data_IF_745328765293
#
_entry.id   IF_745328765293
#
_cell.length_a   1.000
_cell.length_b   1.000
_cell.length_c   1.000
_cell.angle_alpha   90.00
_cell.angle_beta   90.00
_cell.angle_gamma   90.00
#
_symmetry.space_group_name_H-M   'P 1'
#
loop_
_entity.id
_entity.type
_entity.pdbx_description
1 polymer ?
#
# COMPACT_ATOMS: atom_id res chain seq x y z
N UNK A 1 -42.62 -3.19 -13.22
CA UNK A 1 -41.52 -2.55 -13.90
C UNK A 1 -40.99 -1.09 -13.06
N UNK A 2 -40.30 -1.36 -12.00
CA UNK A 2 -39.66 -0.01 -11.50
C UNK A 2 -38.69 0.20 -11.19
N UNK A 3 -37.78 1.08 -11.88
CA UNK A 3 -36.54 1.54 -11.98
C UNK A 3 -35.63 1.89 -10.88
N UNK A 4 -34.21 0.72 -10.64
CA UNK A 4 -33.56 0.85 -9.61
C UNK A 4 -32.44 2.11 -9.85
N UNK A 5 -32.20 2.89 -9.58
CA UNK A 5 -31.40 3.50 -9.33
C UNK A 5 -30.02 3.40 -8.53
N UNK A 6 -28.41 3.75 -9.22
CA UNK A 6 -27.50 2.96 -8.78
C UNK A 6 -27.65 3.62 -7.35
N UNK A 7 -27.31 3.21 -6.19
CA UNK A 7 -26.38 3.43 -4.75
C UNK A 7 -25.11 3.01 -5.21
N UNK A 8 -24.28 4.39 -4.14
CA UNK A 8 -22.96 4.57 -4.80
C UNK A 8 -22.32 3.60 -3.30
N UNK A 9 -21.74 2.64 -3.52
CA UNK A 9 -21.02 1.84 -2.36
C UNK A 9 -19.41 2.85 -1.61
N UNK A 10 -20.39 3.47 -0.75
CA UNK A 10 -18.97 4.21 -0.09
C UNK A 10 -18.48 3.29 0.80
N UNK A 11 -17.19 3.16 0.12
CA UNK A 11 -16.03 2.22 1.34
C UNK A 11 -16.13 2.99 2.77
N UNK A 12 -15.98 1.60 3.57
CA UNK A 12 -16.39 1.92 5.04
C UNK A 12 -15.14 2.25 5.35
N UNK A 13 -15.26 3.62 6.05
CA UNK A 13 -14.35 4.55 6.98
C UNK A 13 -14.35 3.57 8.18
N UNK A 14 -12.83 3.25 8.71
CA UNK A 14 -12.63 3.12 9.84
C UNK A 14 -12.95 4.31 10.95
N UNK A 15 -14.61 3.83 11.50
CA UNK A 15 -14.89 4.67 12.63
C UNK A 15 -13.77 5.54 13.32
N UNK A 16 -13.95 7.39 13.24
CA UNK A 16 -12.87 7.94 14.09
C UNK A 16 -13.29 7.56 15.66
N UNK A 17 -14.67 7.10 15.72
CA UNK A 17 -15.35 6.33 16.97
C UNK A 17 -14.53 5.18 17.55
N UNK A 18 -13.95 4.60 16.64
CA UNK A 18 -12.83 3.28 16.74
C UNK A 18 -11.48 3.76 17.55
N UNK A 19 -11.07 5.13 16.51
CA UNK A 19 -9.76 4.97 16.92
C UNK A 19 -9.92 6.26 18.03
N UNK A 20 -11.12 6.97 18.41
CA UNK A 20 -10.79 7.21 19.35
C UNK A 20 -10.76 6.27 21.02
N UNK A 21 -12.02 5.46 20.86
CA UNK A 21 -12.09 4.69 21.73
C UNK A 21 -10.31 3.49 22.13
N UNK A 22 -9.92 3.43 20.96
CA UNK A 22 -9.36 2.90 20.94
C UNK A 22 -7.49 4.03 21.89
N UNK A 23 -7.32 5.41 21.40
CA UNK A 23 -6.78 6.00 22.40
C UNK A 23 -6.84 6.08 23.69
N UNK A 24 -8.01 5.73 23.91
CA UNK A 24 -8.68 5.53 25.63
C UNK A 24 -8.44 4.94 26.32
N UNK A 25 -8.17 3.45 25.08
CA UNK A 25 -8.12 2.32 26.37
C UNK A 25 -6.43 2.33 26.49
N UNK A 26 -5.70 2.55 25.95
CA UNK A 26 -4.30 2.64 25.69
C UNK A 26 -3.60 3.76 26.84
N UNK A 27 -4.26 4.82 27.23
CA UNK A 27 -4.43 5.87 28.04
C UNK A 27 -4.88 5.30 29.53
N UNK A 28 -5.54 4.21 29.77
CA UNK A 28 -5.85 3.85 30.77
C UNK A 28 -4.72 2.95 31.43
N UNK A 29 -3.99 2.18 30.30
CA UNK A 29 -2.90 0.99 31.03
C UNK A 29 -1.69 1.05 31.31
N UNK A 30 -1.06 2.57 30.77
CA UNK A 30 0.10 3.71 31.23
C UNK A 30 0.25 4.73 32.35
N UNK A 31 -0.03 4.27 33.77
CA UNK A 31 0.15 4.81 34.70
C UNK A 31 2.19 4.89 34.03
N UNK A 32 2.43 6.42 33.90
CA UNK A 32 4.02 6.67 33.33
C UNK A 32 4.67 7.20 34.96
N UNK A 33 5.03 6.62 35.48
CA UNK A 33 5.53 7.42 36.94
C UNK A 33 6.94 7.82 36.07
N UNK A 34 6.98 9.59 36.42
CA UNK A 34 7.85 10.45 35.61
C UNK A 34 9.68 10.31 36.27
N UNK A 35 9.82 9.44 36.50
CA UNK A 35 11.45 9.16 37.09
C UNK A 35 12.41 8.65 36.59
N UNK A 36 13.08 8.62 35.72
CA UNK A 36 14.67 8.65 35.54
C UNK A 36 14.84 9.00 34.29
N UNK A 37 15.77 10.07 34.00
CA UNK A 37 16.41 10.89 32.75
C UNK A 37 17.40 9.71 32.56
N UNK A 38 16.66 9.38 31.16
CA UNK A 38 17.73 8.54 30.21
C UNK A 38 17.27 8.24 28.74
N UNK A 39 16.11 9.07 28.51
CA UNK A 39 15.19 9.02 27.73
C UNK A 39 15.42 9.89 26.62
N UNK A 40 15.84 11.25 26.85
CA UNK A 40 16.29 12.04 25.72
C UNK A 40 16.94 11.87 24.56
N UNK A 41 18.20 11.40 25.27
CA UNK A 41 19.53 11.09 24.13
C UNK A 41 19.16 10.03 23.43
N UNK A 42 17.89 9.28 23.23
CA UNK A 42 17.99 8.23 22.60
C UNK A 42 16.53 8.84 21.71
N UNK A 43 15.86 10.17 21.94
CA UNK A 43 14.84 10.58 21.09
C UNK A 43 14.84 11.96 20.16
N UNK A 44 15.83 12.23 19.39
CA UNK A 44 15.89 13.06 18.64
C UNK A 44 16.44 11.98 17.07
N UNK A 45 14.88 11.75 16.65
CA UNK A 45 14.35 10.95 15.53
C UNK A 45 14.07 12.23 14.88
N UNK A 46 14.74 13.21 14.15
CA UNK A 46 13.58 14.08 13.31
C UNK A 46 14.36 13.69 11.82
N UNK A 47 14.19 12.41 11.84
CA UNK A 47 14.59 11.69 10.12
C UNK A 47 13.27 11.08 10.22
N UNK A 48 12.53 11.02 8.71
CA UNK A 48 11.04 10.35 8.98
C UNK A 48 10.88 8.84 9.05
N UNK A 49 9.52 8.90 9.82
CA UNK A 49 9.05 7.89 10.47
C UNK A 49 9.59 6.21 9.70
N UNK A 50 10.02 5.52 10.27
CA UNK A 50 10.40 4.09 9.42
C UNK A 50 9.92 2.97 10.48
N UNK A 51 9.04 2.25 9.59
CA UNK A 51 8.13 1.36 9.82
C UNK A 51 8.93 -0.08 10.69
N UNK A 52 10.19 -0.55 10.19
CA UNK A 52 10.38 -1.82 10.36
C UNK A 52 11.46 -1.57 11.70
N UNK A 53 12.39 0.12 11.69
CA UNK A 53 12.73 0.62 12.98
C UNK A 53 12.04 0.50 14.46
N UNK A 54 10.52 0.95 14.22
CA UNK A 54 9.16 1.22 14.95
C UNK A 54 8.67 -0.50 15.46
N UNK A 55 8.98 -1.19 14.72
CA UNK A 55 8.94 -3.05 15.02
C UNK A 55 10.03 -3.54 15.68
N UNK A 56 10.72 -3.76 15.11
CA UNK A 56 12.06 -4.14 15.91
C UNK A 56 12.48 -3.51 17.43
N UNK A 57 12.20 -2.25 17.43
CA UNK A 57 12.06 -1.56 18.74
C UNK A 57 11.30 -2.07 19.43
N UNK A 58 9.88 -1.90 19.08
CA UNK A 58 8.91 -2.58 20.24
C UNK A 58 9.08 -3.92 20.43
N UNK A 59 8.99 -4.65 19.54
CA UNK A 59 9.19 -6.12 19.87
C UNK A 59 10.31 -6.72 20.63
N UNK A 60 11.66 -5.45 20.64
CA UNK A 60 12.85 -6.15 21.20
C UNK A 60 12.46 -5.25 22.33
N UNK A 61 11.83 -4.21 22.74
CA UNK A 61 11.76 -3.82 24.57
C UNK A 61 11.23 -4.70 24.72
N UNK A 62 9.71 -5.38 23.96
CA UNK A 62 8.79 -6.08 24.69
C UNK A 62 9.24 -7.66 25.30
N UNK A 63 10.29 -8.42 24.49
CA UNK A 63 11.40 -9.25 24.67
C UNK A 63 12.14 -9.20 26.07
N UNK A 64 12.31 -7.65 26.38
CA UNK A 64 13.33 -7.48 27.28
C UNK A 64 12.81 -7.46 28.39
N UNK A 65 11.11 -6.76 28.50
CA UNK A 65 10.84 -6.32 29.77
C UNK A 65 9.35 -6.28 30.02
N UNK A 66 8.69 -7.14 29.08
CA UNK A 66 7.96 -7.44 29.09
C UNK A 66 6.91 -9.35 29.52
N UNK A 67 6.12 -9.34 30.14
CA UNK A 67 5.61 -11.08 30.02
C UNK A 67 4.04 -10.62 29.65
N UNK A 68 3.54 -11.12 28.50
CA UNK A 68 2.59 -11.36 28.06
C UNK A 68 1.75 -11.83 28.41
N UNK A 69 -0.19 -11.65 29.01
CA UNK A 69 -0.88 -12.71 29.69
C UNK A 69 -1.35 -13.94 28.49
N UNK A 70 -1.65 -14.88 28.92
CA UNK A 70 -2.67 -15.48 28.30
C UNK A 70 -3.65 -14.76 27.48
N UNK A 71 -3.96 -15.16 26.47
CA UNK A 71 -5.29 -14.57 25.54
C UNK A 71 -6.09 -15.84 24.98
N UNK A 72 -7.51 -15.21 24.88
CA UNK A 72 -7.80 -16.28 24.11
C UNK A 72 -8.00 -15.93 22.70
N UNK A 73 -7.85 -17.42 21.89
CA UNK A 73 -7.65 -17.20 20.31
C UNK A 73 -9.72 -17.09 19.75
N UNK A 74 -9.66 -17.05 19.00
CA UNK A 74 -10.44 -17.04 17.91
C UNK A 74 -11.65 -18.19 18.21
N UNK A 75 -10.80 -19.70 17.76
CA UNK A 75 -11.24 -21.17 17.94
C UNK A 75 -11.82 -21.31 20.09
N UNK A 76 -11.82 -19.98 20.20
CA UNK A 76 -11.86 -20.22 21.78
C UNK A 76 -10.61 -21.00 22.99
N UNK A 77 -9.59 -21.18 22.36
CA UNK A 77 -8.71 -22.13 22.85
C UNK A 77 -7.45 -20.76 23.14
N UNK A 78 -6.67 -20.98 24.17
CA UNK A 78 -5.66 -20.21 24.63
C UNK A 78 -4.62 -20.17 23.99
N UNK A 79 -4.43 -18.71 23.35
CA UNK A 79 -2.89 -18.34 22.78
C UNK A 79 -2.50 -18.16 24.49
N UNK A 80 -1.11 -18.92 24.21
CA UNK A 80 -0.17 -18.85 25.59
C UNK A 80 0.77 -17.67 25.43
N UNK A 81 1.20 -17.27 26.57
CA UNK A 81 1.96 -16.04 26.63
C UNK A 81 3.66 -16.35 25.97
N UNK A 82 4.35 -18.07 26.28
CA UNK A 82 5.50 -18.39 25.28
C UNK A 82 5.17 -18.29 23.64
N UNK A 83 3.78 -18.02 23.14
CA UNK A 83 3.55 -18.20 22.03
C UNK A 83 3.62 -16.83 21.50
N UNK A 84 2.81 -15.94 22.05
CA UNK A 84 3.48 -14.37 21.66
C UNK A 84 5.14 -14.03 21.91
N UNK A 85 5.69 -14.50 22.88
CA UNK A 85 6.70 -14.05 22.96
C UNK A 85 7.50 -14.84 21.78
N UNK A 86 7.49 -16.27 21.53
CA UNK A 86 7.95 -16.93 20.15
C UNK A 86 7.78 -15.74 18.90
N UNK A 87 6.35 -15.24 18.61
CA UNK A 87 6.20 -14.69 17.58
C UNK A 87 6.58 -13.14 17.55
N UNK A 88 7.16 -12.73 18.31
CA UNK A 88 7.99 -11.43 18.37
C UNK A 88 9.56 -11.83 18.28
N UNK A 89 10.10 -12.99 18.61
CA UNK A 89 11.44 -13.25 18.28
C UNK A 89 11.35 -13.66 16.90
N UNK A 90 10.50 -14.56 15.99
CA UNK A 90 10.27 -14.64 14.93
C UNK A 90 10.24 -13.59 13.78
N UNK A 91 9.62 -12.32 14.41
CA UNK A 91 9.49 -10.95 13.65
C UNK A 91 10.58 -10.12 13.35
N UNK A 92 11.14 -10.31 15.06
CA UNK A 92 13.01 -9.86 15.21
C UNK A 92 13.94 -10.77 14.02
N UNK A 93 13.39 -12.13 14.46
CA UNK A 93 14.57 -13.21 13.28
C UNK A 93 14.26 -12.59 11.82
N UNK A 94 13.12 -12.79 10.74
CA UNK A 94 13.33 -11.93 9.57
C UNK A 94 13.07 -11.07 9.58
N UNK A 95 13.10 -9.82 10.00
CA UNK A 95 13.59 -8.84 9.75
C UNK A 95 15.16 -8.83 9.97
N UNK A 96 15.83 -9.42 10.92
CA UNK A 96 17.45 -9.49 11.04
C UNK A 96 17.74 -10.26 9.82
N UNK A 97 17.09 -10.73 9.03
CA UNK A 97 17.39 -11.80 8.26
C UNK A 97 16.92 -11.33 6.62
N UNK A 98 16.23 -10.46 6.76
CA UNK A 98 15.59 -9.91 5.53
C UNK A 98 16.44 -8.10 4.67
N UNK A 99 16.57 -8.65 3.66
CA UNK A 99 17.02 -7.36 2.62
C UNK A 99 15.73 -6.20 3.26
N UNK A 100 16.42 -5.23 3.52
CA UNK A 100 15.49 -4.12 3.82
C UNK A 100 15.44 -2.98 2.78
N UNK A 101 14.71 -2.31 2.18
CA UNK A 101 14.33 -1.66 0.89
C UNK A 101 13.42 -0.48 1.26
N UNK A 102 14.03 0.64 1.65
CA UNK A 102 12.82 1.91 1.90
C UNK A 102 12.54 3.05 0.42
N UNK A 103 11.49 2.88 0.33
CA UNK A 103 11.25 3.58 -0.84
C UNK A 103 10.98 4.87 -0.04
N UNK A 104 11.75 6.00 -0.94
CA UNK A 104 11.36 7.62 -1.05
C UNK A 104 10.12 7.48 -1.41
N UNK A 105 9.18 8.39 -1.15
CA UNK A 105 7.72 8.77 -2.17
C UNK A 105 7.64 8.84 -3.45
N UNK A 106 8.48 9.36 -3.83
CA UNK A 106 8.66 9.85 -5.44
C UNK A 106 9.08 8.46 -5.51
N UNK A 107 10.08 7.59 -5.27
CA UNK A 107 10.18 5.98 -6.01
C UNK A 107 9.37 5.08 -5.66
N UNK A 108 7.98 5.40 -4.58
CA UNK A 108 6.63 4.84 -4.55
C UNK A 108 5.77 5.12 -5.38
N UNK A 109 6.00 6.20 -5.58
CA UNK A 109 4.50 6.84 -6.25
C UNK A 109 4.91 6.39 -8.21
N UNK A 110 6.55 6.25 -8.83
CA UNK A 110 7.07 6.04 -9.59
C UNK A 110 6.34 4.65 -9.67
N UNK A 111 7.10 3.65 -9.06
CA UNK A 111 6.54 1.85 -8.79
C UNK A 111 5.18 1.92 -9.08
N UNK A 112 3.74 2.41 -8.34
CA UNK A 112 3.12 3.00 -8.13
C UNK A 112 1.91 2.94 -10.22
N UNK A 113 2.66 4.47 -10.68
CA UNK A 113 2.28 4.85 -11.56
C UNK A 113 2.78 3.13 -13.07
N UNK A 114 4.02 2.77 -12.80
CA UNK A 114 3.79 1.70 -13.41
C UNK A 114 3.37 0.04 -13.00
N UNK A 115 2.75 0.24 -11.97
CA UNK A 115 1.55 -0.82 -11.65
C UNK A 115 0.32 -0.50 -11.91
N UNK A 116 -0.42 0.82 -11.90
CA UNK A 116 -1.57 1.06 -12.49
C UNK A 116 -1.66 0.80 -14.30
N UNK A 117 -0.05 0.14 -14.43
CA UNK A 117 -0.13 0.49 -16.29
C UNK A 117 -0.69 -1.45 -16.80
N UNK A 118 -0.20 -1.82 -15.33
CA UNK A 118 -0.63 -3.39 -15.51
C UNK A 118 -1.66 -3.93 -14.81
N UNK A 119 -1.87 -3.19 -13.65
CA UNK A 119 -2.99 -3.72 -12.80
C UNK A 119 -4.21 -2.88 -13.02
N UNK A 120 -4.59 -1.27 -13.49
CA UNK A 120 -5.04 -1.00 -13.11
C UNK A 120 -5.66 -0.21 -11.84
N UNK A 121 -6.99 0.17 -11.53
CA UNK A 121 -7.42 1.16 -10.49
C UNK A 121 -7.48 0.51 -8.92
N UNK A 122 -7.62 0.77 -7.65
CA UNK A 122 -7.39 0.85 -6.59
C UNK A 122 -8.97 -0.32 -6.28
N UNK A 123 -10.10 0.35 -6.99
CA UNK A 123 -11.47 -0.11 -6.44
C UNK A 123 -11.79 -0.86 -7.66
N UNK A 124 -11.33 -1.79 -8.23
CA UNK A 124 -11.41 -2.91 -8.85
C UNK A 124 -11.27 -3.86 -8.29
N UNK A 125 -12.43 -4.47 -7.96
CA UNK A 125 -12.31 -6.05 -7.64
C UNK A 125 -12.15 -6.97 -8.55
N UNK A 126 -10.77 -7.52 -8.64
CA UNK A 126 -9.78 -8.23 -9.18
C UNK A 126 -9.48 -10.08 -8.39
N UNK A 127 -9.22 -10.69 -8.88
CA UNK A 127 -9.02 -11.88 -8.46
C UNK A 127 -7.32 -11.84 -8.08
N UNK A 128 -7.14 -12.42 -7.57
CA UNK A 128 -5.55 -12.77 -7.28
C UNK A 128 -5.17 -13.14 -8.12
N UNK A 129 -5.82 -14.03 -9.50
CA UNK A 129 -4.92 -14.54 -10.52
C UNK A 129 -4.47 -14.08 -11.41
N UNK A 130 -5.22 -12.38 -11.88
CA UNK A 130 -5.57 -12.05 -12.56
C UNK A 130 -3.92 -10.90 -12.37
N UNK A 131 -3.26 -11.24 -11.11
CA UNK A 131 -2.19 -11.24 -10.99
C UNK A 131 -0.67 -11.93 -11.27
N UNK A 132 -0.87 -12.83 -11.51
CA UNK A 132 -0.31 -13.77 -12.48
C UNK A 132 0.28 -13.30 -14.27
N UNK A 133 -0.96 -12.73 -14.42
CA UNK A 133 -0.41 -11.78 -15.39
C UNK A 133 0.96 -11.24 -15.97
N UNK A 134 1.43 -10.56 -14.62
CA UNK A 134 2.39 -9.50 -14.21
C UNK A 134 3.54 -9.55 -13.79
N UNK A 135 3.02 -10.40 -12.61
CA UNK A 135 4.43 -10.91 -11.57
C UNK A 135 4.98 -12.24 -11.88
N UNK A 136 4.95 -13.09 -13.18
CA UNK A 136 4.94 -14.27 -13.27
C UNK A 136 6.87 -14.30 -13.45
N UNK A 137 7.11 -13.55 -14.33
CA UNK A 137 8.31 -13.45 -14.51
C UNK A 137 9.50 -12.45 -13.59
N UNK A 138 8.94 -12.09 -12.86
CA UNK A 138 9.59 -11.53 -11.51
C UNK A 138 10.48 -11.92 -10.86
N UNK A 139 11.78 -12.36 -11.25
CA UNK A 139 12.49 -12.75 -9.72
C UNK A 139 13.21 -11.92 -8.58
N UNK A 140 12.98 -12.38 -7.47
CA UNK A 140 12.95 -11.37 -6.05
C UNK A 140 14.66 -12.04 -6.32
N UNK A 141 14.97 -10.74 -5.15
CA UNK A 141 16.26 -10.52 -5.36
C UNK A 141 17.29 -10.79 -4.35
N UNK A 142 16.42 -11.19 -3.40
CA UNK A 142 16.64 -12.13 -2.64
C UNK A 142 15.60 -12.99 -1.68
N UNK A 143 16.20 -14.31 -0.85
CA UNK A 143 15.12 -15.17 -0.35
C UNK A 143 14.07 -14.25 0.32
N UNK A 144 14.02 -13.07 1.85
CA UNK A 144 13.76 -12.60 2.28
C UNK A 144 14.03 -11.23 1.93
N UNK A 145 12.77 -10.53 1.99
CA UNK A 145 13.03 -9.15 1.46
C UNK A 145 11.53 -8.04 1.89
N UNK A 146 12.26 -6.95 2.96
CA UNK A 146 11.05 -6.12 3.69
C UNK A 146 11.08 -5.27 2.56
N UNK A 147 10.09 -4.62 2.11
CA UNK A 147 9.44 -3.22 1.42
C UNK A 147 8.76 -2.47 2.54
N UNK A 148 9.45 -0.84 2.39
CA UNK A 148 8.25 -0.08 2.96
C UNK A 148 8.64 1.43 2.43
N UNK A 149 6.90 2.09 2.50
CA UNK A 149 7.19 3.63 1.78
C UNK A 149 5.72 4.22 2.85
N UNK A 150 6.22 5.67 2.78
CA UNK A 150 4.85 6.36 3.10
C UNK A 150 3.71 6.43 2.19
N UNK A 151 2.45 5.57 3.12
CA UNK A 151 1.34 5.21 2.38
C UNK A 151 0.54 6.43 2.16
N UNK A 152 0.35 7.80 3.16
CA UNK A 152 0.08 8.95 3.56
C UNK A 152 0.81 9.34 1.70
N UNK A 153 1.67 9.92 1.83
CA UNK A 153 2.69 10.30 0.44
C UNK A 153 2.00 9.50 -0.66
N UNK A 154 1.88 8.29 -1.15
CA UNK A 154 1.89 7.67 -2.12
C UNK A 154 0.01 7.61 -2.11
N UNK A 155 -0.87 8.09 -1.26
CA UNK A 155 -2.37 8.02 -1.49
C UNK A 155 -2.37 9.80 -1.99
N UNK A 156 -1.86 10.84 -1.46
CA UNK A 156 -1.78 12.08 -1.39
C UNK A 156 -1.29 12.38 -3.17
N UNK A 157 -0.38 11.96 -3.47
CA UNK A 157 0.20 11.68 -5.05
C UNK A 157 -0.95 11.16 -5.49
N UNK A 158 -1.35 9.67 -5.33
CA UNK A 158 -2.93 9.09 -6.42
C UNK A 158 -3.93 10.42 -6.13
N UNK A 159 -4.15 10.95 -5.23
CA UNK A 159 -5.78 11.97 -5.51
C UNK A 159 -4.76 13.18 -6.62
N UNK A 160 -3.73 13.50 -6.66
CA UNK A 160 -2.92 14.45 -7.44
C UNK A 160 -3.23 14.03 -9.02
N UNK A 161 -3.05 12.72 -9.34
CA UNK A 161 -3.27 11.66 -10.34
C UNK A 161 -4.55 11.62 -10.66
N UNK A 162 -5.96 12.23 -9.84
CA UNK A 162 -7.27 12.18 -9.73
C UNK A 162 -7.75 10.38 -9.98
N UNK A 163 -7.06 9.43 -9.19
CA UNK A 163 -7.12 8.62 -8.91
C UNK A 163 -7.98 8.07 -7.68
N UNK A 164 -7.99 8.81 -6.66
CA UNK A 164 -8.63 8.90 -5.88
C UNK A 164 -9.28 10.25 -5.44
N UNK A 165 -10.53 9.94 -4.35
CA UNK A 165 -11.40 11.26 -4.08
C UNK A 165 -10.95 11.31 -2.24
N UNK A 166 -10.00 10.35 -1.77
CA UNK A 166 -9.87 10.59 0.00
C UNK A 166 -9.60 12.33 -0.31
N UNK A 167 -10.15 12.91 1.22
CA UNK A 167 -10.43 13.99 1.91
C UNK A 167 -8.63 14.22 2.46
N UNK A 168 -8.48 15.01 2.73
CA UNK A 168 -7.42 15.63 4.12
C UNK A 168 -7.54 14.89 5.07
N UNK A 169 -8.79 14.89 5.96
CA UNK A 169 -8.95 13.96 7.20
C UNK A 169 -8.65 12.68 6.75
N UNK A 170 -9.12 11.54 6.02
CA UNK A 170 -9.08 10.51 5.40
C UNK A 170 -7.23 10.23 5.19
N UNK A 171 -6.84 10.82 4.26
CA UNK A 171 -5.50 11.13 4.11
C UNK A 171 -4.33 10.78 5.01
N UNK A 172 -5.39 11.60 6.62
CA UNK A 172 -4.20 11.83 7.54
C UNK A 172 -4.23 10.64 8.40
N UNK A 173 -4.92 9.47 8.35
CA UNK A 173 -5.28 8.36 9.17
C UNK A 173 -4.02 7.48 8.45
N UNK A 174 -3.91 7.93 7.38
CA UNK A 174 -2.62 6.64 6.74
C UNK A 174 -1.19 7.19 7.40
N UNK A 175 -0.43 6.02 7.40
CA UNK A 175 1.32 6.18 7.94
C UNK A 175 1.39 5.26 6.83
N UNK A 176 3.11 4.66 7.21
CA UNK A 176 3.91 3.42 7.06
C UNK A 176 3.31 2.20 6.42
N UNK A 177 3.64 1.89 5.43
CA UNK A 177 3.33 0.58 5.11
C UNK A 177 4.33 -0.43 5.03
N UNK A 178 4.47 -1.52 5.65
CA UNK A 178 5.91 -2.41 5.41
C UNK A 178 5.24 -3.41 4.59
N UNK A 179 5.94 -4.19 3.75
CA UNK A 179 5.87 -5.90 3.27
C UNK A 179 6.65 -7.32 3.54
N UNK A 180 6.38 -7.66 4.01
CA UNK A 180 7.30 -9.06 4.07
C UNK A 180 7.39 -9.66 3.18
N UNK A 181 8.22 -10.24 2.09
CA UNK A 181 8.45 -11.29 1.04
C UNK A 181 9.03 -12.28 1.77
N UNK A 182 8.38 -13.61 2.47
CA UNK A 182 9.37 -14.46 2.18
C UNK A 182 9.03 -15.97 1.28
N UNK A 183 10.12 -16.03 0.90
CA UNK A 183 10.52 -17.01 -0.62
C UNK A 183 11.11 -17.75 -0.47
N UNK A 184 11.73 -18.03 1.36
CA UNK A 184 12.78 -19.05 1.42
C UNK A 184 12.66 -20.38 1.28
N UNK A 185 10.90 -20.60 1.56
CA UNK A 185 10.82 -22.23 1.21
C UNK A 185 10.41 -22.55 -0.26
N UNK A 186 10.79 -23.42 -0.59
CA UNK A 186 11.30 -24.50 -2.04
C UNK A 186 9.73 -24.38 -3.09
N UNK A 187 8.31 -24.33 -2.40
CA UNK A 187 7.18 -24.80 -2.83
C UNK A 187 6.44 -23.62 -2.56
N UNK A 188 6.48 -21.68 -1.62
CA UNK A 188 5.99 -21.27 -1.83
C UNK A 188 6.07 -19.57 -1.46
N UNK A 189 5.77 -18.87 -1.97
CA UNK A 189 5.88 -17.60 -1.40
C UNK A 189 4.98 -17.25 -0.49
N UNK A 190 5.17 -16.54 0.46
CA UNK A 190 4.47 -15.75 1.97
C UNK A 190 4.85 -14.61 1.83
N UNK A 191 3.43 -13.42 2.12
CA UNK A 191 3.36 -12.22 1.55
C UNK A 191 2.32 -11.31 3.17
N UNK A 192 3.25 -10.47 4.08
CA UNK A 192 2.49 -10.00 5.34
C UNK A 192 2.73 -8.41 4.85
N UNK A 193 1.53 -7.85 5.54
CA UNK A 193 1.03 -6.63 5.36
C UNK A 193 1.62 -6.46 7.06
N UNK A 194 1.92 -4.90 6.83
CA UNK A 194 2.46 -4.48 8.46
C UNK A 194 2.23 -2.83 7.76
N UNK A 195 1.50 -2.40 9.52
CA UNK A 195 0.60 -0.95 8.54
C UNK A 195 0.91 0.06 10.27
N UNK A 196 2.05 0.86 9.84
CA UNK A 196 1.96 2.14 11.11
C UNK A 196 0.64 2.64 11.84
N UNK A 197 0.25 2.65 12.98
CA UNK A 197 -1.31 3.26 13.11
C UNK A 197 -0.80 4.42 13.53
N UNK A 198 0.50 4.77 14.57
CA UNK A 198 0.97 6.31 14.69
C UNK A 198 2.85 6.69 14.89
N UNK A 199 3.61 7.09 14.68
CA UNK A 199 4.90 7.15 15.21
C UNK A 199 5.60 6.13 15.60
N UNK A 200 4.97 5.42 16.77
CA UNK A 200 5.13 4.58 17.91
C UNK A 200 4.28 3.40 17.78
N UNK A 201 3.15 3.12 17.37
CA UNK A 201 2.47 2.49 17.51
C UNK A 201 2.32 1.78 15.80
N UNK A 202 2.28 -0.11 15.83
CA UNK A 202 1.95 -0.14 14.52
C UNK A 202 1.44 -1.42 14.98
N UNK A 203 0.44 -1.87 13.75
CA UNK A 203 -0.40 -3.06 13.24
C UNK A 203 0.85 -4.33 12.67
N UNK A 204 0.67 -5.79 13.49
CA UNK A 204 0.95 -6.54 13.17
C UNK A 204 0.47 -7.22 11.95
N UNK A 205 0.56 -8.09 11.17
CA UNK A 205 -0.09 -8.98 10.15
C UNK A 205 -0.63 -9.71 10.46
N UNK A 206 -2.52 -9.66 10.27
CA UNK A 206 -3.42 -10.55 11.12
C UNK A 206 -3.06 -11.47 10.11
N UNK A 207 -3.00 -11.51 9.24
CA UNK A 207 -3.33 -12.46 7.86
C UNK A 207 -2.04 -12.93 7.18
N UNK A 208 -1.69 -13.88 6.68
CA UNK A 208 -1.05 -14.58 5.83
C UNK A 208 -1.43 -14.53 4.33
N UNK A 209 -0.75 -13.85 2.98
CA UNK A 209 -1.24 -14.90 2.26
C UNK A 209 -0.11 -15.96 1.52
N UNK A 210 -0.41 -17.31 1.49
CA UNK A 210 0.72 -17.94 0.49
C UNK A 210 0.18 -17.94 -0.55
N UNK A 211 0.98 -18.14 -1.27
CA UNK A 211 1.04 -17.71 -2.51
C UNK A 211 1.60 -19.76 -3.70
N UNK A 212 1.68 -20.59 -3.68
CA UNK A 212 2.29 -21.92 -4.00
C UNK A 212 2.64 -21.27 -5.46
N UNK A 213 3.91 -22.29 -5.53
CA UNK A 213 5.20 -22.23 -6.64
C UNK A 213 4.38 -23.97 -7.50
N UNK A 214 4.41 -23.29 -8.75
CA UNK A 214 4.25 -23.90 -9.56
C UNK A 214 5.83 -24.97 -10.10
N UNK A 215 5.67 -26.40 -10.89
CA UNK A 215 6.62 -27.06 -10.97
C UNK A 215 8.17 -26.65 -11.71
N UNK A 216 8.11 -25.35 -12.08
CA UNK A 216 8.99 -24.01 -12.77
C UNK A 216 9.37 -23.24 -11.93
N UNK A 217 9.02 -23.47 -10.85
CA UNK A 217 9.84 -21.98 -9.40
C UNK A 217 8.90 -21.43 -9.45
N UNK A 218 7.78 -21.14 -10.34
CA UNK A 218 7.03 -19.39 -10.66
C UNK A 218 6.24 -19.95 -9.76
N UNK A 219 5.70 -18.40 -8.80
CA UNK A 219 4.61 -18.15 -8.27
C UNK A 219 3.31 -18.05 -8.99
N UNK A 220 2.27 -18.81 -8.29
CA UNK A 220 0.90 -19.70 -8.92
C UNK A 220 -0.48 -18.65 -7.80
N UNK A 221 -0.44 -17.28 -8.44
CA UNK A 221 -1.61 -16.90 -7.95
C UNK A 221 -2.86 -17.18 -8.31
N UNK A 222 -3.19 -18.28 -8.86
CA UNK A 222 -4.42 -19.17 -9.07
C UNK A 222 -4.53 -20.23 -7.80
N UNK A 223 -3.29 -20.23 -6.84
CA UNK A 223 -3.37 -21.50 -6.21
C UNK A 223 -2.99 -20.44 -4.69
N UNK A 224 -3.90 -19.63 -4.54
CA UNK A 224 -3.28 -18.54 -3.17
C UNK A 224 -4.16 -19.70 -1.69
N UNK A 225 -4.03 -19.15 -0.73
CA UNK A 225 -4.65 -19.43 0.36
C UNK A 225 -4.16 -17.98 1.57
N UNK A 226 -5.04 -18.32 2.42
CA UNK A 226 -5.14 -17.14 3.56
C UNK A 226 -4.80 -17.85 4.84
N UNK A 227 -3.75 -17.39 6.12
CA UNK A 227 -3.65 -18.16 7.16
C UNK A 227 -3.97 -16.85 7.94
N UNK A 228 -4.79 -17.19 9.25
CA UNK A 228 -4.63 -16.08 10.30
C UNK A 228 -3.82 -16.32 10.98
N UNK A 229 -3.18 -15.58 11.36
CA UNK A 229 -2.14 -15.46 12.53
C UNK A 229 -2.41 -15.01 13.75
N UNK A 230 -2.78 -16.61 14.67
CA UNK A 230 -3.45 -16.59 15.75
C UNK A 230 -2.95 -15.50 16.90
N UNK A 231 -1.60 -15.32 16.79
CA UNK A 231 -1.67 -14.40 18.07
C UNK A 231 -1.78 -13.38 17.69
N UNK A 232 -1.47 -12.71 16.55
CA UNK A 232 -2.07 -11.15 16.14
C UNK A 232 -3.38 -11.16 16.31
N UNK A 233 -4.24 -11.98 15.34
CA UNK A 233 -6.04 -11.97 15.92
C UNK A 233 -6.08 -12.20 17.43
N UNK A 234 -5.60 -12.73 18.04
CA UNK A 234 -6.01 -12.83 19.97
C UNK A 234 -5.82 -11.20 20.12
N UNK A 235 -4.64 -11.02 19.48
CA UNK A 235 -4.56 -9.43 20.20
C UNK A 235 -5.58 -8.67 19.92
N UNK A 236 -6.09 -8.66 18.37
CA UNK A 236 -6.75 -7.54 18.23
C UNK A 236 -8.67 -8.03 18.66
N UNK A 237 -8.44 -9.01 19.20
CA UNK A 237 -10.16 -9.55 19.74
C UNK A 237 -9.64 -8.90 21.32
N UNK A 238 -8.55 -8.71 22.06
CA UNK A 238 -8.36 -8.34 23.00
C UNK A 238 -8.60 -6.96 23.31
N UNK A 239 -7.77 -5.92 22.20
CA UNK A 239 -7.72 -4.77 21.80
C UNK A 239 -9.33 -4.00 21.57
N UNK A 240 -10.50 -5.20 21.27
CA UNK A 240 -11.86 -4.78 21.05
C UNK A 240 -11.70 -4.21 19.49
N UNK A 241 -10.67 -4.47 18.52
CA UNK A 241 -10.90 -4.10 17.08
C UNK A 241 -11.88 -5.22 16.75
N UNK A 242 -11.42 -6.44 16.56
CA UNK A 242 -12.27 -8.00 16.35
C UNK A 242 -13.37 -8.43 17.58
N UNK A 243 -14.57 -7.72 17.67
CA UNK A 243 -15.50 -7.67 18.62
C UNK A 243 -16.53 -9.47 18.28
N UNK A 244 -16.54 -9.11 17.01
CA UNK A 244 -17.62 -10.27 16.72
C UNK A 244 -17.03 -10.81 15.12
N UNK A 245 -17.92 -11.94 14.60
CA UNK A 245 -18.04 -12.64 13.35
C UNK A 245 -17.36 -11.14 12.43
N UNK A 246 -18.59 -10.21 12.07
CA UNK A 246 -18.80 -9.56 11.20
C UNK A 246 -17.77 -8.62 10.77
N UNK A 247 -17.10 -7.84 12.37
CA UNK A 247 -15.95 -7.11 12.36
C UNK A 247 -14.64 -8.12 11.68
N UNK A 248 -14.77 -9.75 11.93
CA UNK A 248 -13.19 -10.31 11.75
C UNK A 248 -13.56 -10.69 9.73
N UNK A 249 -14.49 -11.19 9.13
CA UNK A 249 -15.05 -10.83 8.28
C UNK A 249 -14.82 -9.27 7.46
N UNK A 250 -15.04 -8.56 7.73
CA UNK A 250 -14.71 -6.91 7.51
C UNK A 250 -13.20 -6.71 6.93
N UNK A 251 -12.52 -7.20 8.52
CA UNK A 251 -10.84 -6.81 8.78
C UNK A 251 -10.29 -7.72 7.78
N UNK A 252 -10.65 -8.76 7.31
CA UNK A 252 -10.16 -9.17 6.33
C UNK A 252 -10.22 -9.37 4.90
N UNK A 253 -11.17 -8.81 4.90
CA UNK A 253 -11.79 -8.36 3.39
C UNK A 253 -10.84 -6.75 3.40
N UNK A 254 -10.75 -6.42 3.99
CA UNK A 254 -9.70 -4.60 3.83
C UNK A 254 -8.41 -5.30 3.60
N UNK A 255 -8.11 -5.82 4.75
CA UNK A 255 -7.00 -6.32 4.94
C UNK A 255 -6.40 -7.03 3.44
N UNK A 256 -7.08 -8.00 3.17
CA UNK A 256 -6.82 -8.68 1.41
C UNK A 256 -6.64 -7.70 0.52
N UNK A 257 -7.63 -6.69 0.47
CA UNK A 257 -8.08 -5.82 -0.37
C UNK A 257 -5.94 -4.77 -0.62
N UNK A 258 -6.27 -4.63 0.79
CA UNK A 258 -4.83 -3.76 0.67
C UNK A 258 -3.69 -4.61 -0.01
N UNK A 259 -3.67 -5.85 0.50
CA UNK A 259 -2.02 -6.76 0.94
C UNK A 259 -2.14 -7.17 -0.98
N UNK A 260 -2.94 -7.64 -1.36
CA UNK A 260 -3.11 -8.00 -2.64
C UNK A 260 -3.02 -6.54 -3.73
N UNK A 261 -3.80 -5.47 -3.47
CA UNK A 261 -3.32 -4.22 -4.57
C UNK A 261 -2.27 -3.77 -4.32
N UNK A 262 -1.39 -3.87 -2.91
CA UNK A 262 -0.07 -2.75 -3.12
C UNK A 262 1.11 -4.01 -2.80
N UNK A 263 1.07 -5.39 -2.81
CA UNK A 263 2.46 -6.07 -2.81
C UNK A 263 2.63 -6.02 -4.45
N UNK A 264 2.11 -5.86 -4.92
CA UNK A 264 2.45 -5.64 -6.80
C UNK A 264 3.28 -4.53 -6.91
N UNK A 265 3.68 -3.39 -6.07
CA UNK A 265 4.57 -2.36 -6.10
C UNK A 265 6.01 -2.94 -5.76
N UNK A 266 6.19 -4.33 -4.64
CA UNK A 266 7.13 -4.71 -4.39
C UNK A 266 7.94 -5.31 -5.87
N UNK A 267 6.90 -6.24 -6.33
CA UNK A 267 6.97 -6.94 -7.90
C UNK A 267 7.76 -5.66 -8.92
N UNK A 268 7.06 -4.85 -8.98
CA UNK A 268 7.71 -3.67 -9.65
C UNK A 268 8.68 -3.02 -9.74
N UNK A 269 9.37 -2.96 -8.12
CA UNK A 269 10.71 -2.62 -7.73
C UNK A 269 11.49 -3.65 -7.94
N UNK A 270 11.20 -5.12 -7.81
CA UNK A 270 12.06 -6.28 -8.31
C UNK A 270 12.28 -6.20 -9.70
N UNK A 271 11.34 -5.83 -10.56
CA UNK A 271 11.59 -6.06 -12.01
C UNK A 271 12.30 -4.90 -12.68
N UNK A 272 12.20 -3.70 -11.62
CA UNK A 272 12.85 -2.77 -12.10
C UNK A 272 14.52 -2.78 -11.45
N UNK A 273 14.83 -2.51 -10.18
CA UNK A 273 15.79 -3.30 -10.13
C UNK A 273 16.93 -4.27 -10.92
N UNK A 274 15.87 -5.47 -11.48
CA UNK A 274 16.70 -6.72 -12.41
C UNK A 274 16.93 -5.44 -13.68
N UNK A 275 15.95 -4.92 -14.02
CA UNK A 275 16.08 -3.78 -15.75
C UNK A 275 17.26 -3.24 -15.37
N UNK A 276 18.09 -3.01 -14.61
CA UNK A 276 19.04 -1.88 -14.43
C UNK A 276 19.16 -0.72 -14.95
N UNK A 277 17.65 0.07 -15.41
CA UNK A 277 18.02 0.89 -15.74
C UNK A 277 17.85 2.42 -14.80
N UNK A 278 18.34 3.71 -15.26
CA UNK A 278 18.74 4.53 -14.32
C UNK A 278 16.78 5.04 -13.61
N UNK A 279 16.44 4.25 -14.33
CA UNK A 279 14.91 4.62 -13.40
C UNK A 279 14.84 4.54 -11.79
N UNK A 280 15.77 4.00 -10.96
CA UNK A 280 15.82 4.00 -9.59
C UNK A 280 17.62 3.65 -9.38
N UNK A 281 17.82 4.40 -8.22
CA UNK A 281 18.73 4.67 -7.39
C UNK A 281 18.90 4.01 -5.99
N UNK A 282 19.45 2.79 -5.73
CA UNK A 282 19.55 2.02 -4.73
C UNK A 282 21.17 2.79 -3.94
N UNK A 283 21.01 3.20 -2.65
CA UNK A 283 22.15 3.11 -1.76
C UNK A 283 21.78 2.38 -0.09
N UNK A 284 22.68 1.89 -0.54
CA UNK A 284 23.03 1.42 1.14
C UNK A 284 23.63 2.02 2.33
N UNK A 285 22.90 2.04 3.38
CA UNK A 285 23.04 3.03 4.71
C UNK A 285 22.89 2.05 6.20
N UNK A 286 23.56 2.18 7.03
CA UNK A 286 23.28 1.82 8.33
C UNK A 286 22.28 1.99 8.67
N UNK A 287 21.87 1.29 9.46
CA UNK A 287 20.49 1.40 9.94
C UNK A 287 20.65 1.90 11.25
N UNK A 288 21.75 1.86 12.08
CA UNK A 288 22.40 2.64 13.28
C UNK A 288 23.70 3.47 13.17
N UNK A 289 23.98 4.58 13.79
CA UNK A 289 24.92 5.14 14.33
C UNK A 289 25.62 4.34 14.77
N UNK A 290 27.17 4.51 14.64
CA UNK A 290 28.21 4.43 16.01
C UNK A 290 28.02 4.37 16.85
N UNK A 291 27.08 5.28 17.02
CA UNK A 291 27.01 5.75 18.88
C UNK A 291 25.85 4.79 19.52
N UNK A 292 24.94 4.69 18.46
CA UNK A 292 23.48 4.00 18.63
C UNK A 292 24.11 2.37 18.43
N UNK A 293 25.09 2.05 18.28
CA UNK A 293 25.87 0.61 18.41
C UNK A 293 26.56 0.09 19.33
N UNK A 294 27.02 1.21 19.75
CA UNK A 294 27.98 1.32 21.30
C UNK A 294 27.35 0.94 21.96
N UNK A 295 26.12 1.74 22.13
CA UNK A 295 24.87 1.58 23.39
C UNK A 295 24.17 0.19 23.53
N UNK A 296 23.84 -0.11 22.34
CA UNK A 296 23.02 -1.09 22.25
C UNK A 296 23.95 -2.31 22.68
N UNK A 297 25.42 -2.14 22.48
CA UNK A 297 26.19 -3.05 23.11
C UNK A 297 26.24 -3.19 24.90
N UNK A 298 26.73 -2.38 24.89
CA UNK A 298 26.96 -1.81 26.53
C UNK A 298 25.93 -2.34 27.10
N UNK A 299 24.89 -2.04 26.57
CA UNK A 299 23.14 -2.42 27.53
C UNK A 299 23.14 -4.23 27.16
N UNK A 300 24.01 -4.79 26.33
CA UNK A 300 23.50 -6.09 25.56
C UNK A 300 22.03 -6.17 25.08
N UNK A 301 21.55 -5.24 24.07
CA UNK A 301 20.64 -5.29 23.15
C UNK A 301 21.25 -5.65 22.14
N UNK A 302 21.14 -7.43 22.32
CA UNK A 302 21.65 -7.78 20.96
C UNK A 302 20.78 -7.76 19.50
N UNK A 303 19.76 -8.01 20.20
CA UNK A 303 17.89 -7.73 18.90
C UNK A 303 18.58 -6.43 18.37
N UNK A 304 18.96 -5.45 18.67
CA UNK A 304 18.76 -4.23 18.14
C UNK A 304 20.29 -4.12 16.71
N UNK A 305 21.39 -4.62 17.00
CA UNK A 305 22.23 -4.65 16.62
C UNK A 305 22.21 -6.05 15.54
N UNK A 306 21.67 -7.25 15.91
CA UNK A 306 21.25 -8.10 14.51
C UNK A 306 20.03 -7.56 13.75
N UNK A 307 19.34 -6.77 14.45
CA UNK A 307 18.48 -6.75 13.66
C UNK A 307 17.97 -5.04 12.86
N UNK A 308 18.62 -4.27 13.37
CA UNK A 308 19.31 -2.72 12.44
C UNK A 308 20.17 -2.72 12.46
N UNK A 309 20.64 -3.35 11.16
CA UNK A 309 22.15 -3.27 10.51
C UNK A 309 22.25 -2.70 9.36
N UNK A 310 21.26 -2.77 7.87
CA UNK A 310 21.55 -1.55 7.37
C UNK A 310 19.91 -2.16 6.20
N UNK A 311 20.15 -0.75 5.83
CA UNK A 311 18.72 -0.98 5.31
C UNK A 311 19.68 -0.67 3.41
N UNK A 312 18.63 -0.74 2.38
CA UNK A 312 18.72 0.26 1.35
C UNK A 312 17.33 1.18 0.87
N UNK A 313 17.87 2.52 1.01
CA UNK A 313 17.24 3.40 0.59
C UNK A 313 16.77 3.59 -0.90
N UNK A 314 15.61 3.46 -1.81
CA UNK A 314 15.60 3.54 -3.33
C UNK A 314 14.84 4.81 -3.06
N UNK A 315 15.55 5.62 -4.02
CA UNK A 315 15.11 6.99 -4.39
C UNK A 315 14.75 6.58 -6.06
N UNK A 316 14.32 7.75 -6.73
CA UNK A 316 13.60 7.96 -8.25
C UNK A 316 14.54 8.55 -8.88
N UNK A 317 15.29 7.57 -10.01
CA UNK A 317 16.36 7.61 -10.48
C UNK A 317 16.01 9.07 -11.67
N UNK A 318 16.74 9.52 -12.70
CA UNK A 318 16.65 10.53 -14.02
C UNK A 318 15.55 10.40 -14.76
N UNK A 319 15.53 8.91 -15.16
CA UNK A 319 14.36 8.18 -16.49
C UNK A 319 13.16 8.32 -15.57
N UNK A 320 12.91 7.65 -14.48
CA UNK A 320 11.65 7.46 -13.95
C UNK A 320 11.30 9.06 -13.64
N UNK A 321 11.81 10.20 -13.44
CA UNK A 321 11.54 11.75 -13.17
C UNK A 321 10.86 12.32 -14.04
N UNK A 322 11.69 11.52 -15.39
CA UNK A 322 11.14 12.46 -16.60
C UNK A 322 9.60 11.83 -17.03
N UNK A 323 9.81 10.08 -16.69
CA UNK A 323 8.27 9.70 -16.76
C UNK A 323 7.08 10.37 -16.19
N UNK A 324 7.34 10.36 -14.34
CA UNK A 324 6.59 11.31 -13.71
C UNK A 324 6.25 12.23 -14.45
N UNK A 325 6.94 13.06 -14.94
CA UNK A 325 6.69 14.62 -15.49
C UNK A 325 5.51 14.74 -16.64
N UNK A 326 6.23 13.72 -17.69
CA UNK A 326 5.56 13.35 -18.97
C UNK A 326 3.98 13.50 -18.51
N UNK A 327 3.38 12.22 -17.40
CA UNK A 327 2.31 11.70 -17.10
C UNK A 327 1.63 13.14 -16.60
N UNK A 328 2.46 13.84 -15.60
CA UNK A 328 1.74 14.59 -15.27
C UNK A 328 1.41 16.06 -16.24
N UNK A 329 2.26 16.27 -17.45
CA UNK A 329 2.41 17.13 -18.42
C UNK A 329 0.87 16.66 -19.40
N UNK A 330 0.85 15.11 -19.53
CA UNK A 330 -0.55 14.86 -20.06
C UNK A 330 -1.64 14.96 -19.68
N UNK A 331 -1.43 14.75 -17.99
CA UNK A 331 -2.90 14.68 -16.98
C UNK A 331 -3.51 16.35 -16.87
N UNK A 332 -2.67 17.53 -16.97
CA UNK A 332 -2.85 18.52 -17.28
C UNK A 332 -3.68 18.85 -18.84
N UNK A 333 -2.75 18.34 -19.90
CA UNK A 333 -3.44 18.53 -21.18
C UNK A 333 -4.46 18.05 -21.23
N UNK A 334 -5.10 16.53 -21.01
CA UNK A 334 -6.34 16.68 -20.69
C UNK A 334 -7.12 16.70 -20.01
N UNK A 335 -6.95 17.68 -18.89
CA UNK A 335 -7.47 18.26 -18.09
C UNK A 335 -8.01 19.86 -18.81
N UNK A 336 -6.96 20.29 -18.98
CA UNK A 336 -7.57 21.69 -20.07
C UNK A 336 -8.34 21.42 -21.41
N UNK A 337 -8.16 20.55 -22.03
CA UNK A 337 -8.92 19.78 -23.37
C UNK A 337 -10.38 19.22 -22.54
N UNK A 338 -10.45 19.00 -21.44
CA UNK A 338 -11.90 17.91 -20.83
C UNK A 338 -12.67 19.83 -20.32
N UNK A 339 -11.86 20.79 -20.05
CA UNK A 339 -12.81 21.84 -19.89
C UNK A 339 -13.25 23.12 -20.89
N UNK A 340 -12.14 22.65 -21.96
CA UNK A 340 -12.26 23.11 -23.41
C UNK A 340 -13.04 22.30 -24.52
N UNK A 341 -14.10 21.50 -23.73
CA UNK A 341 -15.05 20.66 -25.26
C UNK A 341 -16.33 21.49 -24.29
N UNK A 342 -16.14 22.26 -25.62
CA UNK A 342 -17.44 23.29 -26.31
C UNK A 342 -18.41 22.09 -26.46
N UNK A 343 -19.82 22.61 -26.03
CA UNK A 343 -20.93 21.67 -26.68
C UNK A 343 -20.90 21.63 -28.29
N UNK A 344 -21.12 20.11 -28.65
CA UNK A 344 -20.88 20.24 -30.02
C UNK A 344 -20.97 20.96 -30.88
N UNK A 345 -20.07 21.26 -31.78
CA UNK A 345 -20.54 22.61 -32.50
C UNK A 345 -21.56 21.90 -34.38
N UNK A 346 -22.45 22.89 -34.24
CA UNK A 346 -23.16 22.32 -35.70
C UNK A 346 -22.24 21.58 -36.78
N UNK A 347 -23.10 20.09 -36.64
CA UNK A 347 -22.33 19.21 -37.82
C UNK A 347 -23.49 18.55 -38.32
N UNK A 348 -23.09 18.06 -39.24
CA UNK A 348 -24.21 17.70 -40.51
C UNK A 348 -24.46 15.85 -40.12
N UNK A 349 -25.30 15.74 -40.09
CA UNK A 349 -25.59 13.95 -40.19
C UNK A 349 -26.49 13.94 -41.27
N UNK A 350 -25.64 12.89 -42.03
CA UNK A 350 -25.72 11.85 -43.56
C UNK A 350 -27.24 11.38 -43.03
N UNK A 351 -27.85 11.24 -44.22
CA UNK A 351 -29.15 9.98 -44.19
C UNK A 351 -28.75 9.00 -44.30
N UNK A 352 -29.52 8.13 -43.28
CA UNK A 352 -29.24 6.54 -43.14
C UNK A 352 -30.73 6.33 -42.44
N UNK A 353 -30.29 4.78 -42.43
CA UNK A 353 -31.59 4.19 -42.05
C UNK A 353 -30.95 3.54 -40.70
N UNK A 354 -32.50 3.91 -39.78
CA UNK A 354 -32.45 3.30 -38.40
C UNK A 354 -33.20 2.53 -38.31
N UNK A 355 -32.75 1.09 -37.68
CA UNK A 355 -33.38 -0.42 -37.67
C UNK A 355 -34.00 0.00 -36.05
N UNK A 356 -34.77 -0.41 -35.69
CA UNK A 356 -35.24 -0.29 -34.19
C UNK A 356 -35.23 -1.94 -33.46
N UNK A 357 -35.01 -2.15 -32.30
CA UNK A 357 -35.35 -3.36 -31.93
C UNK A 357 -36.73 -4.35 -31.76
N UNK A 358 -37.52 -3.58 -31.96
CA UNK A 358 -38.90 -4.14 -32.14
C UNK A 358 -39.35 -4.05 -33.68
N UNK A 359 -38.52 -3.96 -34.50
CA UNK A 359 -38.51 -4.64 -36.14
C UNK A 359 -38.94 -3.37 -37.12
N UNK A 360 -39.26 -1.83 -36.40
CA UNK A 360 -39.23 -0.56 -36.71
C UNK A 360 -37.99 -0.12 -37.73
N UNK A 361 -38.53 0.27 -39.27
CA UNK A 361 -37.06 0.95 -39.91
C UNK A 361 -37.57 2.34 -39.88
N UNK A 362 -36.81 3.28 -39.66
CA UNK A 362 -36.86 4.83 -40.34
C UNK A 362 -35.95 5.18 -41.04
N UNK A 363 -35.91 5.98 -41.45
CA UNK A 363 -35.33 6.84 -42.36
C UNK A 363 -35.10 8.47 -41.86
N UNK A 364 -33.93 8.53 -41.06
CA UNK A 364 -33.09 9.71 -41.02
C UNK A 364 -32.81 10.15 -42.33
N UNK A 365 -33.84 11.45 -42.83
CA UNK A 365 -33.10 12.38 -43.30
C UNK A 365 -31.91 13.17 -43.00
N UNK A 366 -31.34 13.59 -43.89
CA UNK A 366 -29.98 14.22 -43.50
C UNK A 366 -30.25 15.76 -42.76
N UNK A 367 -29.66 16.05 -41.39
CA UNK A 367 -30.26 17.29 -40.98
C UNK A 367 -29.03 17.54 -40.38
N UNK A 368 -28.78 19.06 -39.89
CA UNK A 368 -27.87 19.30 -38.83
C UNK A 368 -28.02 19.24 -37.16
N UNK A 369 -27.18 18.82 -36.58
CA UNK A 369 -27.19 18.46 -34.99
C UNK A 369 -26.30 19.41 -34.21
N UNK A 370 -26.46 19.67 -33.25
CA UNK A 370 -25.33 20.78 -32.50
C UNK A 370 -25.91 22.06 -32.78
N UNK A 371 -25.43 22.96 -31.26
CA UNK A 371 -25.63 24.48 -31.75
C UNK A 371 -24.93 25.31 -32.37
N UNK A 372 -25.58 26.04 -32.98
CA UNK A 372 -24.65 27.08 -34.26
C UNK A 372 -23.87 27.69 -33.85
N UNK A 373 -22.29 27.72 -34.31
CA UNK A 373 -21.03 28.46 -33.52
C UNK A 373 -21.38 29.85 -33.63
N UNK A 374 -20.85 30.29 -32.39
CA UNK A 374 -20.65 31.10 -31.48
C UNK A 374 -19.65 32.26 -32.67
N UNK A 375 -20.35 33.67 -33.24
CA UNK A 375 -19.28 34.05 -34.44
C UNK A 375 -18.36 35.29 -33.64
N UNK A 376 -18.14 35.18 -32.48
CA UNK A 376 -16.71 35.71 -31.60
C UNK A 376 -16.00 35.09 -31.09
N UNK A 377 -16.08 34.17 -31.74
CA UNK A 377 -14.68 33.11 -31.19
C UNK A 377 -13.89 32.27 -32.51
N UNK A 378 -12.63 32.66 -32.92
CA UNK A 378 -12.08 32.49 -34.16
C UNK A 378 -12.26 30.82 -34.10
N UNK A 379 -12.67 30.27 -35.30
CA UNK A 379 -12.61 28.98 -35.16
C UNK A 379 -10.98 28.19 -35.78
N UNK A 380 -10.66 27.18 -34.89
CA UNK A 380 -9.60 26.41 -34.81
C UNK A 380 -8.29 27.76 -34.66
N UNK A 381 -7.50 27.01 -33.38
CA UNK A 381 -6.35 27.59 -33.15
C UNK A 381 -5.67 25.85 -33.29
N UNK A 382 -4.73 26.40 -34.24
CA UNK A 382 -3.78 25.02 -34.20
C UNK A 382 -2.91 25.18 -33.44
N UNK A 383 -2.39 23.56 -32.75
CA UNK A 383 -1.42 23.79 -31.79
C UNK A 383 -0.28 24.31 -32.34
N UNK A 384 0.94 24.54 -31.45
CA UNK A 384 2.10 24.70 -32.19
C UNK A 384 2.74 23.56 -32.47
N UNK A 385 3.38 23.76 -33.80
CA UNK A 385 4.46 22.97 -34.52
C UNK A 385 5.58 23.06 -33.34
N UNK A 386 6.49 21.84 -33.43
CA UNK A 386 7.73 21.58 -32.73
C UNK A 386 8.57 22.34 -33.81
N UNK A 387 9.41 23.28 -33.61
CA UNK A 387 10.70 23.93 -34.27
C UNK A 387 11.62 22.78 -33.60
N UNK A 388 12.73 22.20 -34.14
CA UNK A 388 14.03 21.77 -33.95
C UNK A 388 14.84 22.35 -33.81
#
# INVERSE_FOLDING_TARGET
MQTLASQDARVGDFSVEAQANFSRVLDQEVSFDPAHTTLSALSSLADAMILYKTIALRLGKNLDNEQPANMRGTDGQPVLSEEVRQHWREVLSDLASARIYLLDHNAANYLDSLRMGIQGMPWENRSESDIQGYVRDVDLPRDLIWIEYDDRKLWEDRAVRGITALNEDELSNRHQRGFLFDNRSSDKLTVRLYSAMTDTIFLDAPFLLTISKSQDGRHDFNNVSWQPERVVIAGLMRTGLLTDKDSFVEHFEEYKGHLTYEMVIGFMLFAALAAREDDLLATEVSSLSSSQIKTARKFNKVWMTETLKSHVTIRIGPAAERHLTEQKARLRFEEAHATSRNTPTEHWVAEHERRYSNGKVVRVRAHKRGQSPNRSVPARVVGPKAQG
#
